data_IF_322212688544
#
_entry.id   IF_322212688544
#
_cell.length_a   1.000
_cell.length_b   1.000
_cell.length_c   1.000
_cell.angle_alpha   90.00
_cell.angle_beta   90.00
_cell.angle_gamma   90.00
#
_symmetry.space_group_name_H-M   'P 1'
#
loop_
_entity.id
_entity.type
_entity.pdbx_description
1 polymer ?
#
# COMPACT_ATOMS: atom_id res chain seq x y z
N UNK A 1 5.18 11.41 -18.57
CA UNK A 1 4.46 12.34 -17.73
C UNK A 1 4.52 12.25 -16.51
N UNK A 2 5.44 13.49 -15.77
CA UNK A 2 5.71 13.28 -14.40
C UNK A 2 4.80 14.52 -13.40
N UNK A 3 4.35 13.49 -12.76
CA UNK A 3 3.44 13.78 -11.42
C UNK A 3 4.41 14.71 -10.21
N UNK A 4 5.50 15.12 -10.73
CA UNK A 4 6.10 16.13 -9.96
C UNK A 4 4.86 17.36 -9.57
N UNK A 5 4.29 17.35 -8.63
CA UNK A 5 3.54 18.56 -7.58
C UNK A 5 4.16 18.69 -6.47
N UNK A 6 5.46 19.69 -6.60
CA UNK A 6 6.22 20.08 -5.56
C UNK A 6 5.32 20.35 -4.60
N UNK A 7 5.38 20.27 -3.22
CA UNK A 7 5.25 20.28 -1.99
C UNK A 7 6.00 19.84 -0.98
N UNK A 8 6.21 21.22 -0.57
CA UNK A 8 7.77 21.49 0.59
C UNK A 8 7.44 19.95 1.73
N UNK A 9 8.36 19.19 1.65
CA UNK A 9 8.74 18.22 2.90
C UNK A 9 9.21 18.63 3.87
N UNK A 10 8.12 20.02 4.87
CA UNK A 10 8.68 20.31 6.01
C UNK A 10 8.79 19.36 6.75
N UNK A 11 10.43 18.43 7.02
CA UNK A 11 10.94 17.67 8.03
C UNK A 11 10.29 16.55 8.96
N UNK A 12 9.08 16.38 8.50
CA UNK A 12 8.29 15.28 9.36
C UNK A 12 7.08 14.60 8.87
N UNK A 13 6.50 14.49 7.87
CA UNK A 13 5.37 14.45 7.09
C UNK A 13 4.99 14.05 5.69
N UNK A 14 5.24 12.86 4.71
CA UNK A 14 5.20 13.11 3.49
C UNK A 14 3.78 12.28 3.14
N UNK A 15 2.76 12.99 2.42
CA UNK A 15 1.66 13.04 2.48
C UNK A 15 1.59 12.47 0.94
N UNK A 16 1.23 11.04 0.52
CA UNK A 16 0.92 10.88 -1.06
C UNK A 16 0.16 11.24 -1.53
N UNK A 17 -0.79 12.18 -2.77
CA UNK A 17 -1.87 12.21 -3.36
C UNK A 17 -2.23 10.65 -3.36
N UNK A 18 -4.00 10.53 -2.90
CA UNK A 18 -4.80 9.67 -3.21
C UNK A 18 -4.57 8.88 -4.48
N UNK A 19 -3.79 8.05 -5.21
CA UNK A 19 -3.99 7.55 -6.43
C UNK A 19 -5.61 7.23 -6.82
N UNK A 20 -6.41 7.94 -8.28
CA UNK A 20 -7.21 6.96 -8.49
C UNK A 20 -7.74 5.77 -8.47
N UNK A 21 -8.90 5.15 -8.75
CA UNK A 21 -9.20 3.67 -8.52
C UNK A 21 -8.30 3.20 -9.76
N UNK A 22 -7.85 1.94 -9.53
CA UNK A 22 -6.80 1.26 -10.71
C UNK A 22 -8.17 0.23 -10.46
N UNK A 23 -8.04 -0.65 -11.39
CA UNK A 23 -8.72 -1.71 -12.16
C UNK A 23 -7.69 -2.77 -11.58
N UNK A 24 -8.40 -3.83 -11.13
CA UNK A 24 -7.98 -5.40 -10.74
C UNK A 24 -7.80 -6.35 -11.43
N UNK A 25 -8.24 -6.81 -12.40
CA UNK A 25 -8.26 -7.92 -13.28
C UNK A 25 -8.20 -9.09 -12.32
N UNK A 26 -8.75 -10.30 -13.10
CA UNK A 26 -8.42 -11.90 -12.60
C UNK A 26 -6.64 -12.26 -13.12
N UNK A 27 -6.64 -13.24 -12.21
CA UNK A 27 -5.52 -13.73 -12.50
C UNK A 27 -4.23 -12.43 -12.63
N UNK A 28 -3.75 -11.26 -12.48
CA UNK A 28 -3.32 -10.18 -12.83
C UNK A 28 -2.18 -9.91 -11.20
N UNK A 29 -0.99 -9.92 -11.88
CA UNK A 29 -0.15 -9.63 -10.60
C UNK A 29 0.83 -8.49 -11.06
N UNK A 30 1.52 -8.06 -9.65
CA UNK A 30 2.18 -6.61 -9.58
C UNK A 30 1.67 -5.34 -10.05
N UNK A 31 0.52 -5.00 -9.86
CA UNK A 31 -0.29 -4.13 -9.91
C UNK A 31 -0.13 -2.81 -8.68
N UNK A 32 0.95 -2.26 -9.26
CA UNK A 32 1.40 -1.20 -8.27
C UNK A 32 0.23 0.11 -7.76
N UNK A 33 -0.63 -0.27 -6.31
CA UNK A 33 -1.51 0.72 -6.06
C UNK A 33 -1.22 1.93 -5.14
N UNK A 34 -0.04 1.86 -5.03
CA UNK A 34 0.54 3.17 -3.92
C UNK A 34 1.78 3.33 -3.99
N UNK A 35 2.18 4.11 -4.03
CA UNK A 35 3.80 4.48 -3.83
C UNK A 35 4.35 5.97 -3.27
N UNK A 36 5.24 5.97 -2.52
CA UNK A 36 5.68 6.83 -1.45
C UNK A 36 7.69 6.66 -1.98
N UNK A 37 8.42 7.74 -2.23
CA UNK A 37 9.73 8.20 -2.48
C UNK A 37 9.72 8.78 -0.88
N UNK A 38 10.69 8.61 -0.10
CA UNK A 38 11.69 8.80 0.62
C UNK A 38 12.66 9.92 0.36
N UNK A 39 13.17 10.99 -0.05
CA UNK A 39 14.41 11.86 -0.41
C UNK A 39 15.37 11.29 0.27
N UNK A 40 16.48 11.05 -0.20
CA UNK A 40 17.51 11.23 0.58
C UNK A 40 17.99 11.96 1.78
N UNK A 41 17.70 13.23 1.20
CA UNK A 41 17.94 14.12 1.99
C UNK A 41 17.26 14.04 3.63
N UNK A 42 15.90 13.31 3.75
CA UNK A 42 15.59 13.02 4.87
C UNK A 42 15.53 11.84 5.46
N UNK A 43 16.75 10.58 4.99
CA UNK A 43 17.79 9.42 5.87
C UNK A 43 19.16 9.99 5.27
N UNK A 44 19.86 11.10 5.33
CA UNK A 44 20.59 11.69 5.19
C UNK A 44 21.77 11.54 6.32
N UNK A 45 22.40 10.84 6.86
CA UNK A 45 23.65 11.45 8.01
C UNK A 45 22.97 11.26 9.33
N UNK A 46 21.42 10.82 9.20
CA UNK A 46 20.98 10.35 10.32
C UNK A 46 20.32 8.70 10.60
N UNK A 47 20.25 8.04 11.92
CA UNK A 47 19.25 7.13 11.97
C UNK A 47 17.70 7.49 11.40
N UNK A 48 16.88 7.53 10.41
CA UNK A 48 15.33 8.06 10.18
C UNK A 48 14.33 6.67 10.35
N UNK A 49 13.15 6.72 11.04
CA UNK A 49 11.99 6.17 11.26
C UNK A 49 10.93 6.78 10.46
N UNK A 50 11.12 5.58 9.47
CA UNK A 50 9.43 5.70 8.35
C UNK A 50 8.40 5.19 9.00
N UNK A 51 7.54 5.58 9.36
CA UNK A 51 6.31 4.68 9.90
C UNK A 51 5.35 5.33 8.10
N UNK A 52 4.50 4.16 7.56
CA UNK A 52 3.77 3.98 6.37
C UNK A 52 2.54 3.56 7.67
N UNK A 53 1.48 3.98 6.86
CA UNK A 53 -0.10 3.97 7.47
C UNK A 53 -0.72 3.93 6.15
N UNK A 54 -1.44 3.00 5.43
CA UNK A 54 -2.55 2.67 4.42
C UNK A 54 -3.33 2.14 4.67
N UNK A 55 -4.53 2.71 4.18
CA UNK A 55 -6.00 2.25 3.80
C UNK A 55 -7.01 2.06 2.29
N UNK A 56 -6.48 0.94 2.81
CA UNK A 56 -7.17 -0.05 0.58
C UNK A 56 -8.60 0.03 0.56
N UNK A 57 -9.01 0.60 0.21
CA UNK A 57 -10.82 -0.08 -0.14
C UNK A 57 -10.85 -0.90 -1.83
N UNK A 58 -11.01 -2.31 -1.19
CA UNK A 58 -11.04 -3.49 -2.36
C UNK A 58 -13.08 -3.23 -2.82
N UNK A 59 -13.18 -2.98 -3.57
CA UNK A 59 -14.65 -2.97 -4.64
C UNK A 59 -15.14 -3.75 -5.73
N UNK A 60 -15.37 -5.47 -5.11
CA UNK A 60 -15.97 -6.37 -5.91
C UNK A 60 -17.31 -5.87 -6.31
N UNK A 61 -17.37 -6.16 -7.91
CA UNK A 61 -18.69 -5.97 -8.21
C UNK A 61 -19.53 -7.08 -8.61
N UNK A 62 -20.31 -7.97 -8.07
CA UNK A 62 -20.54 -9.77 -8.06
C UNK A 62 -21.80 -9.52 -9.30
N UNK A 63 -21.45 -10.68 -10.39
CA UNK A 63 -22.33 -10.60 -11.85
C UNK A 63 -23.45 -11.25 -10.65
N UNK A 64 -24.54 -10.97 -11.23
CA UNK A 64 -25.74 -12.04 -10.92
C UNK A 64 -26.41 -13.29 -12.04
N UNK A 65 -26.02 -14.30 -11.30
CA UNK A 65 -26.19 -15.36 -11.79
C UNK A 65 -26.98 -16.23 -11.46
N UNK A 66 -27.36 -17.28 -11.93
CA UNK A 66 -28.31 -18.68 -11.63
C UNK A 66 -27.40 -19.17 -10.02
N UNK A 67 -26.48 -19.08 -9.96
CA UNK A 67 -25.33 -18.90 -8.60
C UNK A 67 -25.20 -18.05 -7.46
N UNK A 68 -26.13 -17.80 -6.50
CA UNK A 68 -26.19 -16.99 -5.17
C UNK A 68 -25.16 -16.92 -4.53
N UNK A 69 -23.70 -17.17 -5.51
CA UNK A 69 -22.56 -16.86 -4.39
C UNK A 69 -21.44 -16.82 -5.48
N UNK A 70 -20.47 -15.66 -4.78
CA UNK A 70 -19.18 -15.63 -5.46
C UNK A 70 -17.98 -15.90 -5.17
N UNK A 71 -16.83 -16.03 -5.13
CA UNK A 71 -15.88 -16.11 -4.83
C UNK A 71 -14.66 -15.06 -5.13
N UNK A 72 -13.42 -14.90 -4.44
CA UNK A 72 -12.17 -14.08 -4.79
C UNK A 72 -11.07 -15.34 -3.91
N UNK A 73 -10.32 -16.02 -4.58
CA UNK A 73 -9.71 -17.04 -4.48
C UNK A 73 -8.24 -16.47 -3.29
N UNK A 74 -7.50 -15.25 -3.88
CA UNK A 74 -6.98 -14.04 -3.30
C UNK A 74 -6.79 -13.13 -3.77
N UNK A 75 -6.94 -11.94 -3.07
CA UNK A 75 -6.10 -9.74 -3.65
C UNK A 75 -5.08 -9.95 -2.75
N UNK A 76 -3.82 -10.11 -2.65
CA UNK A 76 -2.56 -10.23 -1.78
C UNK A 76 -2.12 -8.81 -2.23
N UNK A 77 -2.37 -7.78 -0.63
CA UNK A 77 -1.88 -6.87 -1.10
C UNK A 77 -0.57 -6.93 -0.59
N UNK A 78 0.70 -6.34 -1.15
CA UNK A 78 2.18 -6.81 -0.50
C UNK A 78 2.91 -5.23 -0.44
N UNK A 79 3.63 -5.06 0.92
CA UNK A 79 4.34 -3.78 1.25
C UNK A 79 5.84 -4.37 0.46
N UNK A 80 6.49 -3.24 -0.34
CA UNK A 80 7.89 -3.70 -0.91
C UNK A 80 8.76 -2.24 -0.32
N UNK A 81 9.73 -2.32 -0.01
CA UNK A 81 10.72 -1.41 0.20
C UNK A 81 11.98 -1.76 -1.09
N UNK A 82 12.38 -0.85 -1.87
CA UNK A 82 12.96 -1.37 -2.72
C UNK A 82 13.50 -2.57 -3.52
N UNK A 83 11.95 -3.21 -3.89
CA UNK A 83 11.91 -4.52 -4.15
C UNK A 83 11.98 -5.81 -3.56
N UNK A 84 12.22 -5.63 -2.12
CA UNK A 84 11.84 -6.17 -1.16
C UNK A 84 10.81 -6.23 -0.33
N UNK A 85 9.92 -7.32 -0.29
CA UNK A 85 8.90 -7.27 0.54
C UNK A 85 9.17 -7.29 1.94
N UNK A 86 8.41 -6.61 2.77
CA UNK A 86 8.49 -6.53 4.32
C UNK A 86 7.24 -7.12 4.45
N UNK A 87 5.83 -7.13 4.22
CA UNK A 87 4.68 -7.53 4.75
C UNK A 87 3.50 -7.74 3.68
N UNK A 88 2.65 -8.20 3.61
CA UNK A 88 1.45 -8.20 2.99
C UNK A 88 0.02 -8.26 4.16
N UNK A 89 -0.86 -8.82 3.29
CA UNK A 89 -2.50 -8.70 3.60
C UNK A 89 -3.50 -9.70 2.75
N UNK A 90 -4.13 -10.55 2.88
CA UNK A 90 -4.98 -11.43 1.88
C UNK A 90 -6.29 -10.71 1.99
N UNK A 91 -7.11 -10.83 1.18
CA UNK A 91 -8.62 -10.34 0.92
C UNK A 91 -8.77 -12.45 0.23
N UNK A 92 -9.77 -12.71 0.66
CA UNK A 92 -9.98 -13.76 0.12
C UNK A 92 -11.31 -14.42 0.77
N UNK A 93 -12.53 -15.01 0.21
CA UNK A 93 -13.17 -15.64 0.52
C UNK A 93 -14.40 -16.10 -0.39
N UNK A 94 -15.45 -16.61 0.11
CA UNK A 94 -17.02 -17.14 -0.68
C UNK A 94 -17.87 -16.20 0.48
N UNK A 95 -18.70 -15.69 -1.03
CA UNK A 95 -19.67 -15.00 -0.74
C UNK A 95 -21.44 -14.85 -1.24
N UNK A 96 -22.20 -15.09 -0.56
CA UNK A 96 -23.68 -14.77 -1.00
C UNK A 96 -23.85 -13.43 -1.43
N UNK A 97 -24.27 -13.73 -3.00
CA UNK A 97 -24.77 -12.87 -3.90
C UNK A 97 -26.74 -13.07 -3.94
N UNK A 98 -27.30 -12.08 -3.83
CA UNK A 98 -28.75 -11.84 -4.18
C UNK A 98 -28.90 -12.50 -6.05
N UNK A 99 -30.04 -13.19 -6.15
CA UNK A 99 -30.28 -13.12 -7.74
C UNK A 99 -30.76 -11.64 -7.91
N UNK A 100 -30.46 -11.24 -8.93
CA UNK A 100 -31.21 -10.54 -9.60
C UNK A 100 -30.10 -9.17 -10.11
N UNK A 101 -29.76 -8.04 -9.62
CA UNK A 101 -28.69 -6.71 -10.22
C UNK A 101 -27.35 -7.53 -9.32
N UNK A 102 -26.70 -6.63 -10.43
CA UNK A 102 -24.73 -6.29 -10.08
C UNK A 102 -24.89 -5.68 -7.99
N UNK A 103 -24.42 -6.68 -7.26
CA UNK A 103 -24.19 -6.10 -6.22
C UNK A 103 -22.87 -5.61 -5.74
N UNK A 104 -22.58 -4.54 -4.70
CA UNK A 104 -21.37 -4.14 -4.52
C UNK A 104 -20.62 -4.74 -3.35
N UNK A 105 -19.88 -4.98 -2.78
CA UNK A 105 -18.93 -5.56 -1.91
C UNK A 105 -17.82 -4.55 -1.86
N UNK A 106 -17.45 -4.27 -0.81
CA UNK A 106 -16.18 -3.34 -0.30
C UNK A 106 -15.86 -3.58 0.95
N UNK A 107 -14.57 -3.58 1.01
CA UNK A 107 -13.34 -4.17 2.00
C UNK A 107 -12.58 -3.48 2.13
N UNK A 108 -11.92 -3.01 3.46
CA UNK A 108 -11.45 -1.77 3.62
C UNK A 108 -10.01 -2.77 4.14
N UNK A 109 -8.79 -2.65 4.11
CA UNK A 109 -7.42 -3.49 3.93
C UNK A 109 -6.44 -2.56 4.85
N UNK A 110 -6.09 -2.32 5.85
CA UNK A 110 -5.62 -1.63 6.33
C UNK A 110 -3.77 -2.10 6.56
N UNK A 111 -3.08 -1.15 6.44
CA UNK A 111 -1.23 -1.41 6.53
C UNK A 111 -0.75 -0.22 7.70
N UNK A 112 -0.33 -0.65 8.72
CA UNK A 112 0.33 -0.09 9.59
C UNK A 112 1.79 -0.62 9.99
N UNK A 113 2.83 -0.22 9.39
CA UNK A 113 4.23 -0.50 8.77
C UNK A 113 5.88 0.53 9.71
N UNK A 114 6.16 0.43 10.38
CA UNK A 114 7.05 0.78 10.57
C UNK A 114 8.82 0.42 10.36
N UNK A 115 9.69 0.81 9.82
CA UNK A 115 10.51 0.80 8.91
C UNK A 115 11.54 1.48 9.83
N UNK A 116 12.78 1.04 10.22
CA UNK A 116 13.93 1.90 10.72
C UNK A 116 15.25 1.09 9.16
N UNK A 117 15.06 2.08 7.87
CA UNK A 117 16.45 2.13 7.24
C UNK A 117 17.66 2.47 7.77
N UNK A 118 18.63 1.50 7.61
CA UNK A 118 20.12 1.67 8.75
C UNK A 118 20.73 2.74 8.28
N UNK A 119 21.79 2.91 8.75
CA UNK A 119 22.53 4.10 8.64
C UNK A 119 23.35 3.82 6.90
N UNK A 120 23.15 4.99 6.53
CA UNK A 120 23.81 4.61 4.99
C UNK A 120 25.31 5.63 5.44
N UNK A 121 25.87 5.04 5.28
CA UNK A 121 27.41 6.19 5.62
C UNK A 121 27.74 6.82 4.06
N UNK A 122 26.78 6.86 3.22
CA UNK A 122 26.99 6.98 1.80
C UNK A 122 25.68 7.81 1.08
N UNK A 123 25.62 8.91 0.23
CA UNK A 123 24.43 9.32 0.19
C UNK A 123 23.35 8.13 -0.13
N UNK A 124 21.89 7.98 0.66
CA UNK A 124 22.06 6.97 0.29
C UNK A 124 20.61 6.79 -1.21
N UNK A 125 20.84 6.41 -2.13
CA UNK A 125 19.61 5.90 -2.74
C UNK A 125 18.54 6.54 -2.30
N UNK A 126 17.28 6.80 -2.84
CA UNK A 126 15.76 7.49 -2.24
C UNK A 126 15.32 6.36 -2.28
N UNK A 127 14.72 5.90 -0.99
CA UNK A 127 14.17 4.79 -0.38
C UNK A 127 12.36 4.75 -1.06
N UNK A 128 12.08 4.24 -2.02
CA UNK A 128 11.18 3.16 -2.96
C UNK A 128 10.38 2.25 -1.77
N UNK A 129 9.03 2.90 -1.42
CA UNK A 129 8.44 2.05 -0.70
C UNK A 129 6.97 1.90 -1.46
N UNK A 130 6.65 0.87 -1.86
CA UNK A 130 5.39 0.72 -3.28
C UNK A 130 4.09 -0.37 -2.11
N UNK A 131 3.08 -0.26 -2.74
CA UNK A 131 1.99 -1.62 -2.18
C UNK A 131 1.85 -1.88 -3.99
N UNK A 132 1.51 -3.20 -3.81
CA UNK A 132 1.48 -3.85 -5.06
C UNK A 132 0.25 -5.04 -5.07
N UNK A 133 -0.79 -5.02 -5.46
CA UNK A 133 -1.46 -5.95 -5.51
C UNK A 133 -1.28 -7.39 -6.68
N UNK A 134 -1.35 -8.46 -6.04
CA UNK A 134 -1.44 -9.86 -6.56
C UNK A 134 -2.68 -10.47 -7.01
N UNK A 135 -3.44 -10.61 -7.10
CA UNK A 135 -4.65 -11.32 -7.65
C UNK A 135 -4.65 -12.49 -8.28
N UNK A 136 -5.55 -13.28 -7.53
CA UNK A 136 -5.73 -14.59 -7.74
C UNK A 136 -6.96 -14.73 -9.03
N UNK A 137 -7.58 -16.37 -8.68
CA UNK A 137 -8.62 -16.59 -9.70
C UNK A 137 -10.18 -15.61 -8.94
N UNK A 138 -10.99 -14.92 -10.01
CA UNK A 138 -12.39 -14.71 -9.62
C UNK A 138 -13.64 -15.56 -9.93
N UNK A 139 -14.70 -16.12 -9.20
CA UNK A 139 -15.74 -16.77 -9.88
C UNK A 139 -17.05 -15.90 -9.17
N UNK A 140 -17.46 -15.74 -10.49
CA UNK A 140 -18.81 -14.73 -10.80
C UNK A 140 -19.10 -13.54 -10.19
N UNK A 141 -17.34 -12.76 -10.53
CA UNK A 141 -17.47 -11.37 -10.65
C UNK A 141 -17.05 -10.82 -11.80
N UNK A 142 -17.54 -9.30 -12.10
CA UNK A 142 -18.18 -8.89 -12.92
C UNK A 142 -16.79 -7.67 -13.41
N UNK A 143 -16.16 -7.12 -12.32
CA UNK A 143 -14.93 -6.05 -12.00
C UNK A 143 -14.71 -6.17 -10.36
N UNK A 144 -13.07 -5.86 -10.77
CA UNK A 144 -12.86 -5.73 -9.30
C UNK A 144 -12.28 -4.09 -9.49
N UNK A 145 -12.11 -3.57 -8.28
CA UNK A 145 -11.01 -2.38 -8.06
C UNK A 145 -10.58 -2.24 -7.11
N UNK A 146 -9.85 -1.18 -6.99
CA UNK A 146 -9.03 -1.40 -5.73
C UNK A 146 -8.74 0.69 -5.77
N UNK A 147 -9.61 1.11 -4.62
CA UNK A 147 -9.89 2.51 -4.30
C UNK A 147 -8.39 2.66 -3.38
N UNK A 148 -7.20 3.43 -3.55
CA UNK A 148 -6.38 4.46 -2.29
C UNK A 148 -7.57 5.04 -1.40
N UNK A 149 -7.88 4.96 -0.03
CA UNK A 149 -8.69 6.02 0.88
C UNK A 149 -7.48 6.77 1.00
N UNK A 150 -6.24 6.21 1.69
CA UNK A 150 -5.14 7.09 2.43
C UNK A 150 -3.84 6.14 2.36
N UNK A 151 -2.55 6.62 2.10
CA UNK A 151 -1.53 6.46 2.16
C UNK A 151 -0.65 7.63 2.63
N UNK A 152 -0.22 7.67 3.74
CA UNK A 152 0.72 8.29 4.56
C UNK A 152 1.89 7.78 5.18
N UNK A 153 2.97 8.69 4.85
CA UNK A 153 4.63 8.47 4.82
C UNK A 153 4.92 9.45 6.01
N UNK A 154 5.46 9.07 6.62
CA UNK A 154 5.81 10.03 8.34
C UNK A 154 7.52 9.46 8.51
N UNK A 155 8.24 10.29 8.44
CA UNK A 155 9.51 10.51 8.63
C UNK A 155 10.62 10.84 9.48
N UNK A 156 10.44 10.21 10.67
CA UNK A 156 10.74 10.75 12.28
C UNK A 156 13.07 10.64 11.99
N UNK A 157 12.91 11.78 12.51
CA UNK A 157 14.79 11.78 12.80
C UNK A 157 14.57 11.00 14.43
N UNK A 158 15.61 10.01 14.52
CA UNK A 158 15.45 9.63 15.77
C UNK A 158 16.89 9.96 16.62
N UNK A 159 16.65 10.66 17.26
CA UNK A 159 16.95 10.99 18.40
C UNK A 159 18.89 10.27 18.15
N UNK A 160 19.83 11.14 17.94
CA UNK A 160 21.33 10.34 18.29
C UNK A 160 20.86 10.17 20.03
N UNK A 161 21.29 8.57 20.29
CA UNK A 161 21.56 8.04 21.58
C UNK A 161 22.44 8.78 21.74
N UNK A 162 22.61 9.75 22.82
CA UNK A 162 23.54 10.49 23.80
C UNK A 162 24.25 9.02 24.22
N UNK A 163 25.65 9.08 24.32
CA UNK A 163 26.20 7.68 24.89
C UNK A 163 25.52 8.50 26.28
N UNK A 164 25.51 6.93 26.97
CA UNK A 164 25.30 7.06 28.40
C UNK A 164 26.54 6.93 29.18
N UNK A 165 27.53 7.43 29.12
CA UNK A 165 28.48 7.99 30.32
C UNK A 165 29.48 9.39 30.23
N UNK A 166 28.91 9.97 30.97
CA UNK A 166 29.51 11.34 31.36
C UNK A 166 29.41 11.49 32.63
N UNK A 167 29.51 10.20 33.67
CA UNK A 167 29.93 10.64 35.30
C UNK A 167 31.10 10.68 35.63
#
# INVERSE_FOLDING_TARGET
>A
MSLNNGRNCNHTAISCSVPGSVSVPENASNITIMELRVPTEAVAGQRARVQLDATIGTEIFAVPGDEVTFSVDAITYQLFRNDVPLTDILVSGNYRTNTGDETLYTYNSTFSWVDLPGDTVFPPDPIHYRIVANVGDYFHVARAQVRNREFVGVVHPVDPILPSDSI
#
